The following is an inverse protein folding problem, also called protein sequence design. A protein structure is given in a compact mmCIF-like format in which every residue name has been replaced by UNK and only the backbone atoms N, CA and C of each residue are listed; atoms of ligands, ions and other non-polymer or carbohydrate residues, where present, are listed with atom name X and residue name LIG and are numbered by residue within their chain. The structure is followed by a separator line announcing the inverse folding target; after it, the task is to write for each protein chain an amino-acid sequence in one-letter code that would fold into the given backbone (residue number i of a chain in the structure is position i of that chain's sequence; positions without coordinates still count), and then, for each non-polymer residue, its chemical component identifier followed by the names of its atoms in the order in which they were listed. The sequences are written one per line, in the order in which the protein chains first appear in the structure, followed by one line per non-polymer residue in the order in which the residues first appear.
data_IF_856355775213
#
_entry.id   IF_856355775213
#
_cell.length_a   1.000
_cell.length_b   1.000
_cell.length_c   1.000
_cell.angle_alpha   90.00
_cell.angle_beta   90.00
_cell.angle_gamma   90.00
#
_symmetry.space_group_name_H-M   'P 1'
#
loop_
_entity.id
_entity.type
_entity.pdbx_description
1 polymer ?
#
# COMPACT_ATOMS: atom_id res chain seq x y z
N UNK A 1 4.07 61.60 22.56
CA UNK A 1 2.71 60.77 22.41
C UNK A 1 2.82 60.27 20.80
N UNK A 2 3.63 59.02 20.66
CA UNK A 2 3.53 58.41 19.42
C UNK A 2 3.93 57.12 19.22
N UNK A 3 3.29 56.46 20.11
CA UNK A 3 4.20 54.66 19.57
C UNK A 3 3.01 53.69 20.66
N UNK A 4 1.83 54.30 20.79
CA UNK A 4 0.58 53.51 21.01
C UNK A 4 0.25 52.79 19.53
N UNK A 5 0.54 53.13 18.39
CA UNK A 5 -0.38 52.05 17.09
C UNK A 5 0.12 51.46 16.57
N UNK A 6 0.87 50.45 17.34
CA UNK A 6 1.41 48.97 17.02
C UNK A 6 0.57 47.79 17.92
N UNK A 7 0.00 48.07 18.88
CA UNK A 7 -0.78 46.99 19.71
C UNK A 7 -2.18 46.57 19.28
N UNK A 8 -2.34 46.61 17.52
CA UNK A 8 -3.88 46.33 17.68
C UNK A 8 -3.78 45.56 16.07
N UNK A 9 -2.61 45.02 15.61
CA UNK A 9 -2.98 43.72 14.22
C UNK A 9 -2.03 43.02 14.20
N UNK A 10 -1.70 42.35 15.12
CA UNK A 10 -0.74 40.94 14.89
C UNK A 10 -1.41 39.72 15.59
N UNK A 11 -2.91 39.49 15.87
CA UNK A 11 -2.95 38.64 16.64
C UNK A 11 -4.47 37.84 15.92
N UNK A 12 -3.95 36.63 14.67
CA UNK A 12 -5.00 36.39 14.14
C UNK A 12 -4.22 35.64 13.12
N UNK A 13 -2.86 34.59 13.10
CA UNK A 13 -2.14 33.76 12.41
C UNK A 13 -3.28 32.40 12.90
N UNK A 14 -4.22 31.95 11.80
CA UNK A 14 -4.52 30.62 11.95
C UNK A 14 -3.41 29.89 12.25
N UNK A 15 -3.82 29.07 13.23
CA UNK A 15 -3.03 27.70 12.89
C UNK A 15 -3.65 26.69 12.49
N UNK A 16 -3.15 26.74 11.19
CA UNK A 16 -3.81 25.68 10.36
C UNK A 16 -2.50 23.97 10.79
N UNK A 17 -3.31 23.73 11.64
CA UNK A 17 -2.91 22.22 11.74
C UNK A 17 -2.61 21.41 10.91
N UNK A 18 -1.54 20.70 9.94
CA UNK A 18 -2.15 19.66 9.26
C UNK A 18 -2.36 18.51 9.95
N UNK A 19 -3.97 18.08 9.54
CA UNK A 19 -4.31 16.79 10.18
C UNK A 19 -3.50 16.09 9.58
N UNK A 20 -3.31 15.32 10.93
CA UNK A 20 -2.73 14.04 9.96
C UNK A 20 -3.25 13.55 10.01
N UNK A 21 -4.00 12.82 8.45
CA UNK A 21 -4.66 11.89 8.17
C UNK A 21 -4.28 10.42 8.69
N UNK A 22 -4.43 9.60 9.70
CA UNK A 22 -3.70 8.66 9.99
C UNK A 22 -4.44 7.18 8.97
N UNK A 23 -4.31 7.78 7.86
CA UNK A 23 -5.38 7.05 6.51
C UNK A 23 -4.29 5.48 6.31
N UNK A 24 -5.01 4.94 6.43
CA UNK A 24 -4.49 3.04 6.03
C UNK A 24 -4.04 3.41 4.73
N UNK A 25 -2.89 3.69 4.17
CA UNK A 25 -2.49 3.99 3.00
C UNK A 25 -1.58 2.85 2.72
N UNK A 26 -1.68 2.13 1.37
CA UNK A 26 -1.41 1.04 1.03
C UNK A 26 0.01 1.15 0.81
N UNK A 27 0.95 -0.19 1.12
CA UNK A 27 2.13 0.15 1.23
C UNK A 27 2.96 1.14 1.90
N UNK A 28 2.61 1.68 3.24
CA UNK A 28 3.24 2.92 4.21
C UNK A 28 4.44 2.51 4.59
N UNK A 29 5.75 3.29 4.93
CA UNK A 29 6.55 2.75 6.01
C UNK A 29 7.66 1.53 4.88
N UNK A 30 8.13 0.96 5.53
CA UNK A 30 8.85 -0.10 5.47
C UNK A 30 8.60 -0.83 4.48
N UNK A 31 7.60 -0.77 3.89
CA UNK A 31 6.99 -1.41 2.70
C UNK A 31 7.09 -1.29 1.24
N UNK A 32 7.32 0.56 1.43
CA UNK A 32 7.63 1.14 0.28
C UNK A 32 7.60 1.30 -0.58
N UNK A 33 5.98 1.67 -0.53
CA UNK A 33 4.89 1.95 -1.93
C UNK A 33 4.58 0.76 -2.12
N UNK A 34 3.53 1.20 -3.35
CA UNK A 34 2.61 0.03 -3.82
C UNK A 34 3.82 -0.34 -5.03
N UNK A 35 3.62 -1.55 -5.74
CA UNK A 35 4.91 -1.96 -6.44
C UNK A 35 3.54 -2.68 -7.46
N UNK A 36 2.55 -3.19 -7.49
CA UNK A 36 1.50 -3.97 -8.25
C UNK A 36 0.24 -4.23 -7.58
N UNK A 37 -0.81 -4.30 -8.71
CA UNK A 37 -1.82 -4.94 -8.11
C UNK A 37 -1.94 -6.38 -8.79
N UNK A 38 -2.76 -7.17 -7.47
CA UNK A 38 -2.66 -8.57 -7.98
C UNK A 38 -4.64 -8.33 -7.85
N UNK A 39 -5.40 -8.60 -8.39
CA UNK A 39 -6.75 -7.87 -8.42
C UNK A 39 -6.98 -6.86 -7.52
N UNK A 40 -8.00 -6.75 -6.48
CA UNK A 40 -8.11 -5.84 -5.54
C UNK A 40 -6.38 -6.15 -4.40
N UNK A 41 -5.65 -6.61 -4.56
CA UNK A 41 -4.72 -6.55 -3.33
C UNK A 41 -3.71 -5.98 -3.87
N UNK A 42 -2.87 -4.91 -2.69
CA UNK A 42 -1.96 -4.40 -3.35
C UNK A 42 -0.32 -5.26 -3.13
N UNK A 43 0.03 -5.39 -3.86
CA UNK A 43 1.61 -5.71 -3.32
C UNK A 43 2.29 -4.66 -3.69
N UNK A 44 3.11 -4.95 -2.45
CA UNK A 44 4.23 -3.75 -2.11
C UNK A 44 5.70 -4.11 -3.09
N UNK A 45 6.10 -2.89 -2.37
CA UNK A 45 7.70 -2.85 -2.94
C UNK A 45 8.44 -4.03 -2.29
N UNK A 46 8.14 -4.26 -1.36
CA UNK A 46 8.99 -5.69 -0.65
C UNK A 46 8.35 -6.70 -0.39
N UNK A 47 7.70 -6.95 -1.57
CA UNK A 47 6.89 -7.87 -1.72
C UNK A 47 6.12 -8.34 -1.12
N UNK A 48 5.57 -7.89 0.03
CA UNK A 48 4.72 -8.35 0.88
C UNK A 48 3.18 -7.65 0.24
N UNK A 49 2.16 -8.39 0.70
CA UNK A 49 0.68 -7.93 0.50
C UNK A 49 0.70 -6.79 1.57
N UNK A 50 -0.52 -5.86 1.03
CA UNK A 50 -0.48 -4.77 1.88
C UNK A 50 -2.02 -5.11 2.82
N UNK A 51 -2.10 -4.55 4.28
CA UNK A 51 -3.21 -4.31 5.22
C UNK A 51 -4.35 -4.08 4.85
N UNK A 52 -4.38 -3.03 3.30
CA UNK A 52 -5.35 -2.16 3.05
C UNK A 52 -6.26 -3.12 2.71
N UNK A 53 -7.57 -2.32 3.26
CA UNK A 53 -9.08 -2.53 2.94
C UNK A 53 -9.59 -2.20 1.47
N UNK A 54 -8.64 -1.16 0.66
CA UNK A 54 -9.33 -0.80 -0.31
C UNK A 54 -9.11 -1.67 -1.65
N UNK A 55 -9.52 -1.32 -2.42
CA UNK A 55 -9.28 -2.30 -3.71
C UNK A 55 -8.55 -1.41 -4.64
N UNK A 56 -7.53 -2.34 -4.68
CA UNK A 56 -6.17 -1.56 -5.90
C UNK A 56 -6.84 -1.40 -7.30
N UNK A 57 -7.85 -2.31 -8.24
CA UNK A 57 -8.25 -2.05 -8.87
C UNK A 57 -9.13 -0.65 -8.68
N UNK A 58 -9.78 -0.32 -8.12
CA UNK A 58 -10.65 0.28 -7.48
C UNK A 58 -9.90 2.09 -7.66
N UNK A 59 -8.39 1.77 -7.04
CA UNK A 59 -8.07 3.20 -6.84
C UNK A 59 -7.34 3.41 -8.35
N UNK A 60 -6.40 2.38 -8.94
CA UNK A 60 -5.78 2.56 -9.84
C UNK A 60 -5.95 2.17 -11.47
N UNK A 61 -7.64 1.06 -11.67
CA UNK A 61 -7.98 0.84 -12.67
C UNK A 61 -8.24 1.80 -14.12
N UNK A 62 -7.97 2.88 -13.82
CA UNK A 62 -7.83 3.91 -14.97
C UNK A 62 -6.38 4.16 -15.57
N UNK A 63 -5.39 3.39 -14.89
CA UNK A 63 -3.94 3.60 -14.95
C UNK A 63 -3.09 2.47 -15.23
N UNK A 64 -3.90 1.67 -15.74
CA UNK A 64 -3.13 -0.27 -16.06
C UNK A 64 -2.55 0.02 -17.15
N UNK A 65 -2.03 1.08 -17.85
CA UNK A 65 -1.47 1.34 -19.13
C UNK A 65 0.44 1.20 -19.19
N UNK A 66 0.93 0.92 -17.73
CA UNK A 66 2.33 0.69 -17.72
C UNK A 66 3.14 -0.64 -17.16
N UNK A 67 2.33 -1.22 -16.62
CA UNK A 67 2.85 -2.33 -15.93
C UNK A 67 2.25 -3.75 -15.84
N UNK A 68 2.66 -4.62 -16.64
CA UNK A 68 2.85 -5.92 -16.91
C UNK A 68 1.26 -6.60 -17.30
N UNK A 69 0.68 -6.77 -18.31
CA UNK A 69 -0.32 -8.15 -18.32
C UNK A 69 0.33 -9.11 -17.50
N UNK A 70 -1.03 -9.82 -16.42
CA UNK A 70 -0.95 -10.79 -16.06
C UNK A 70 -0.44 -11.62 -16.84
N UNK A 71 0.14 -11.66 -17.07
CA UNK A 71 0.79 -13.64 -17.72
C UNK A 71 0.32 -14.59 -16.24
N UNK A 72 -0.65 -14.82 -16.89
CA UNK A 72 -0.63 -15.76 -16.21
C UNK A 72 0.11 -17.02 -15.85
N UNK A 73 0.92 -16.82 -14.25
CA UNK A 73 1.92 -16.93 -14.05
C UNK A 73 2.18 -18.97 -14.26
N UNK A 74 3.21 -19.07 -14.69
CA UNK A 74 3.62 -20.58 -14.93
C UNK A 74 3.40 -20.70 -13.63
N UNK A 75 3.43 -21.89 -12.58
CA UNK A 75 3.37 -22.61 -11.84
C UNK A 75 5.10 -22.94 -11.51
N UNK A 76 5.36 -21.92 -10.77
CA UNK A 76 6.71 -21.79 -10.02
C UNK A 76 7.38 -23.06 -9.68
N UNK A 77 8.37 -23.53 -10.94
CA UNK A 77 8.89 -24.47 -10.96
C UNK A 77 9.74 -25.17 -9.77
N UNK A 78 10.12 -24.64 -8.40
CA UNK A 78 10.15 -24.39 -7.16
C UNK A 78 9.27 -25.15 -6.25
N UNK A 79 7.85 -24.78 -6.64
CA UNK A 79 6.71 -24.91 -5.25
C UNK A 79 6.94 -23.55 -4.72
N UNK A 80 7.79 -22.50 -4.60
CA UNK A 80 7.41 -21.39 -3.67
C UNK A 80 6.25 -20.53 -4.58
N UNK A 81 5.38 -19.99 -3.32
CA UNK A 81 4.27 -19.03 -3.52
C UNK A 81 4.82 -18.03 -3.37
N UNK A 82 5.32 -17.19 -4.42
CA UNK A 82 5.50 -15.69 -4.20
C UNK A 82 4.59 -14.39 -4.40
N UNK A 83 4.38 -13.73 -3.29
CA UNK A 83 3.25 -12.49 -3.49
C UNK A 83 3.51 -11.61 -4.88
N UNK A 84 4.63 -11.56 -5.69
CA UNK A 84 4.98 -10.77 -6.90
C UNK A 84 4.39 -11.48 -8.10
N UNK A 85 4.75 -13.06 -8.31
CA UNK A 85 3.82 -13.57 -9.48
C UNK A 85 2.79 -14.00 -9.51
N UNK A 86 2.00 -13.55 -8.47
CA UNK A 86 0.76 -13.85 -7.99
C UNK A 86 0.50 -15.36 -7.83
N UNK A 87 1.47 -16.19 -7.21
CA UNK A 87 1.39 -17.61 -6.76
C UNK A 87 0.95 -17.28 -5.58
N UNK A 88 0.04 -18.57 -5.37
CA UNK A 88 -0.28 -18.44 -3.70
C UNK A 88 -0.41 -20.09 -2.98
N UNK A 89 0.10 -19.88 -1.98
CA UNK A 89 -0.33 -21.39 -1.11
C UNK A 89 -1.04 -21.34 0.08
N UNK A 90 -1.68 -22.24 0.16
CA UNK A 90 -2.65 -22.43 0.76
C UNK A 90 -1.85 -23.30 2.16
N UNK A 91 -2.09 -22.95 3.51
CA UNK A 91 -1.49 -23.51 4.44
C UNK A 91 -2.43 -24.72 5.62
N UNK A 92 -1.70 -25.31 6.43
CA UNK A 92 -2.25 -26.17 6.96
C UNK A 92 -3.41 -26.11 7.90
N UNK A 93 -4.13 -24.74 8.42
CA UNK A 93 -5.01 -23.99 8.76
C UNK A 93 -6.06 -23.35 7.49
N UNK A 94 -5.79 -23.74 6.36
CA UNK A 94 -6.57 -23.18 4.98
C UNK A 94 -6.73 -21.59 4.56
N UNK A 95 -5.49 -21.04 5.32
CA UNK A 95 -5.25 -19.76 4.94
C UNK A 95 -4.18 -19.46 3.59
N UNK A 96 -5.09 -18.40 2.74
CA UNK A 96 -4.29 -18.86 1.92
C UNK A 96 -2.87 -17.30 2.00
N UNK A 97 -1.85 -18.12 1.40
CA UNK A 97 -0.62 -16.73 1.50
C UNK A 97 0.97 -16.83 0.81
N UNK A 98 1.16 -16.22 0.37
CA UNK A 98 2.71 -16.03 -0.32
C UNK A 98 3.37 -15.48 0.75
N UNK A 99 4.75 -15.52 -0.46
CA UNK A 99 5.91 -15.11 0.46
C UNK A 99 6.80 -13.59 -0.30
N UNK A 100 7.21 -13.40 0.55
CA UNK A 100 7.52 -11.64 0.09
C UNK A 100 8.98 -11.92 -0.43
N UNK A 101 9.42 -10.64 -0.48
CA UNK A 101 11.15 -11.05 -1.59
C UNK A 101 11.98 -11.23 0.03
N UNK A 102 11.22 -10.94 0.91
CA UNK A 102 12.66 -11.39 2.42
C UNK A 102 12.10 -12.91 2.99
N UNK A 103 11.16 -13.62 2.60
CA UNK A 103 10.60 -15.07 2.60
C UNK A 103 10.14 -15.20 3.48
N UNK A 104 8.92 -13.95 3.95
CA UNK A 104 8.15 -13.73 5.16
C UNK A 104 6.78 -14.21 4.69
N UNK A 105 5.68 -15.21 5.31
CA UNK A 105 4.64 -15.34 4.83
C UNK A 105 3.85 -13.87 5.13
N UNK A 106 3.31 -13.62 3.79
CA UNK A 106 2.09 -12.57 4.05
C UNK A 106 0.59 -13.59 3.77
N UNK A 107 -0.12 -13.08 4.09
CA UNK A 107 -1.63 -13.79 4.23
C UNK A 107 -2.45 -12.99 3.05
N UNK A 108 -2.93 -13.90 2.38
CA UNK A 108 -3.77 -13.07 1.73
C UNK A 108 -5.52 -12.72 2.19
N UNK A 109 -6.19 -12.07 2.27
CA UNK A 109 -7.46 -11.90 2.54
C UNK A 109 -8.60 -12.72 2.28
N UNK A 110 -9.62 -13.19 2.58
CA UNK A 110 -10.71 -13.69 1.45
C UNK A 110 -11.68 -12.92 1.57
#
# INVERSE_FOLDING_TARGET
MKQIACFALAIGSLLAWPAADAANQPCSGRKGGIAQCDGDTFICNDGSISASKKSCQATFGGRQGLMAAPKRAAPAADGSCNCRSGTYCTGPRGGVYCLSDSGNKSYRRK
#
